data_IF_624686895469
#
_entry.id   IF_624686895469
#
_cell.length_a   1.000
_cell.length_b   1.000
_cell.length_c   1.000
_cell.angle_alpha   90.00
_cell.angle_beta   90.00
_cell.angle_gamma   90.00
#
_symmetry.space_group_name_H-M   'P 1'
#
loop_
_entity.id
_entity.type
_entity.pdbx_description
1 polymer ?
#
# COMPACT_ATOMS: atom_id res chain seq x y z
N UNK A 1 -15.33 -28.77 -12.99
CA UNK A 1 -14.80 -27.73 -11.93
C UNK A 1 -14.22 -26.51 -11.94
N UNK A 2 -15.42 -25.45 -11.27
CA UNK A 2 -15.03 -24.20 -11.47
C UNK A 2 -13.99 -23.90 -10.49
N UNK A 3 -13.13 -22.96 -11.43
CA UNK A 3 -12.13 -22.22 -10.36
C UNK A 3 -12.51 -21.72 -9.30
N UNK A 4 -11.67 -21.33 -7.97
CA UNK A 4 -12.09 -21.02 -6.75
C UNK A 4 -11.77 -19.51 -7.13
N UNK A 5 -12.65 -18.65 -6.71
CA UNK A 5 -12.43 -16.87 -6.54
C UNK A 5 -11.35 -16.65 -6.18
N UNK A 6 -10.13 -16.00 -6.58
CA UNK A 6 -8.90 -15.51 -6.34
C UNK A 6 -9.52 -14.69 -5.43
N UNK A 7 -9.05 -15.13 -4.08
CA UNK A 7 -9.29 -14.41 -2.85
C UNK A 7 -8.62 -12.58 -3.11
N UNK A 8 -9.67 -11.76 -2.90
CA UNK A 8 -8.40 -10.58 -2.95
C UNK A 8 -7.68 -10.53 -1.97
N UNK A 9 -6.80 -10.15 -2.90
CA UNK A 9 -5.39 -10.01 -2.51
C UNK A 9 -5.56 -8.72 -1.12
N UNK A 10 -5.09 -9.20 -0.10
CA UNK A 10 -4.87 -8.79 1.45
C UNK A 10 -4.44 -7.55 0.78
N UNK A 11 -5.26 -5.83 0.46
CA UNK A 11 -4.57 -5.04 0.35
C UNK A 11 -3.51 -4.70 0.41
N UNK A 12 -2.07 -5.00 -0.53
CA UNK A 12 -0.95 -4.59 -0.23
C UNK A 12 -0.76 -3.12 0.04
N UNK A 13 -1.41 -2.43 -0.63
CA UNK A 13 -1.65 -0.44 -0.52
C UNK A 13 -1.75 0.32 0.57
N UNK A 14 -1.43 0.76 1.01
CA UNK A 14 -2.13 2.34 2.22
C UNK A 14 -2.16 3.33 1.13
N UNK A 15 -2.52 4.28 1.70
CA UNK A 15 -2.43 5.90 1.66
C UNK A 15 -1.53 6.46 2.45
N UNK A 16 -0.73 7.59 1.58
CA UNK A 16 0.45 8.04 2.41
C UNK A 16 0.09 8.95 2.72
N UNK A 17 0.17 9.34 4.23
CA UNK A 17 -0.78 10.35 5.09
C UNK A 17 -0.06 11.94 5.12
N UNK A 18 1.21 11.98 4.28
CA UNK A 18 1.11 13.51 3.75
C UNK A 18 0.91 13.89 2.33
N UNK A 19 0.74 12.99 1.76
CA UNK A 19 0.35 13.81 0.35
C UNK A 19 -0.70 12.83 -0.30
N UNK A 20 -1.41 11.67 0.22
CA UNK A 20 -2.64 10.94 -0.35
C UNK A 20 -2.59 9.85 -1.17
N UNK A 21 -0.84 10.11 -1.43
CA UNK A 21 -1.12 8.62 -2.92
C UNK A 21 -0.78 7.29 -2.32
N UNK A 22 -1.44 6.63 -3.04
CA UNK A 22 -1.44 4.92 -2.95
C UNK A 22 0.15 4.78 -3.02
N UNK A 23 0.56 3.70 -2.27
CA UNK A 23 1.72 3.16 -1.69
C UNK A 23 1.94 2.04 -1.00
N UNK A 24 3.17 1.27 -1.30
CA UNK A 24 2.97 0.04 -0.35
C UNK A 24 2.71 -0.06 0.83
N UNK A 25 2.06 -0.96 1.81
CA UNK A 25 1.90 -0.89 3.26
C UNK A 25 3.22 -1.11 3.99
N UNK A 26 4.03 -1.63 3.67
CA UNK A 26 5.70 -1.79 3.74
C UNK A 26 6.46 -1.16 3.12
N UNK A 27 5.63 0.48 3.21
CA UNK A 27 6.73 1.11 2.42
C UNK A 27 7.03 2.03 3.51
N UNK A 28 8.87 2.50 3.64
CA UNK A 28 9.04 3.19 5.16
C UNK A 28 9.44 4.29 4.48
N UNK A 29 9.34 4.54 3.12
CA UNK A 29 9.31 5.93 2.44
C UNK A 29 8.30 5.99 1.08
N UNK A 30 7.87 7.06 1.45
CA UNK A 30 6.77 7.38 -0.09
C UNK A 30 7.88 7.61 -1.19
N UNK A 31 7.03 7.08 -2.36
CA UNK A 31 8.19 7.24 -3.71
C UNK A 31 7.54 8.72 -4.33
N UNK A 32 6.25 9.18 -4.32
CA UNK A 32 5.61 10.16 -4.36
C UNK A 32 6.35 11.90 -3.68
N UNK A 33 6.18 11.82 -2.53
CA UNK A 33 6.78 12.53 -1.67
C UNK A 33 8.13 12.77 -1.21
N UNK A 34 8.70 11.33 -1.47
CA UNK A 34 10.01 11.31 -0.62
C UNK A 34 9.63 11.31 1.00
N UNK A 35 8.42 11.59 1.80
CA UNK A 35 8.58 11.95 3.61
C UNK A 35 8.33 10.11 3.56
N UNK A 36 9.67 10.02 4.76
CA UNK A 36 9.63 8.96 5.50
C UNK A 36 8.41 8.85 6.45
N UNK A 37 7.75 7.60 6.35
CA UNK A 37 6.89 6.66 7.05
C UNK A 37 7.45 5.82 7.72
N UNK A 38 8.27 5.64 8.38
CA UNK A 38 9.10 4.52 9.27
C UNK A 38 8.64 4.74 10.79
N UNK A 39 8.13 5.91 10.94
CA UNK A 39 7.26 6.20 12.25
C UNK A 39 5.54 6.02 12.06
N UNK A 40 4.80 5.45 11.15
CA UNK A 40 3.32 5.64 11.08
C UNK A 40 2.83 4.35 10.33
#
# INVERSE_FOLDING_TARGET
>A
KKPAPAAPAAPTTRECPYCLSTIPIKAVRCAHCTADLSSK
#
